data_IF_480031381119
#
_entry.id   IF_480031381119
#
_cell.length_a   1.000
_cell.length_b   1.000
_cell.length_c   1.000
_cell.angle_alpha   90.00
_cell.angle_beta   90.00
_cell.angle_gamma   90.00
#
_symmetry.space_group_name_H-M   'P 1'
#
loop_
_entity.id
_entity.type
_entity.pdbx_description
1 polymer ?
#
# COMPACT_ATOMS: atom_id res chain seq x y z
N UNK A 1 -39.77 -1.30 -34.52
CA UNK A 1 -39.63 0.19 -33.70
C UNK A 1 -38.26 -0.43 -33.51
N UNK A 2 -36.95 -0.18 -33.51
CA UNK A 2 -35.91 0.07 -33.25
C UNK A 2 -35.96 0.25 -31.84
N UNK A 3 -35.64 -0.59 -30.72
CA UNK A 3 -35.01 -0.05 -29.30
C UNK A 3 -34.10 0.26 -29.06
N UNK A 4 -33.65 1.06 -29.23
CA UNK A 4 -32.04 1.63 -29.22
C UNK A 4 -31.96 1.33 -27.91
N UNK A 5 -31.02 0.55 -27.61
CA UNK A 5 -30.67 0.35 -26.08
C UNK A 5 -29.50 1.31 -25.62
N UNK A 6 -30.39 1.69 -24.02
CA UNK A 6 -29.69 3.14 -23.70
C UNK A 6 -28.15 3.02 -23.76
N UNK A 7 -27.30 4.29 -24.43
CA UNK A 7 -26.08 4.48 -24.06
C UNK A 7 -25.89 4.21 -22.69
N UNK A 8 -25.13 3.37 -22.25
CA UNK A 8 -24.69 3.26 -20.84
C UNK A 8 -23.33 4.01 -20.48
N UNK A 9 -23.15 5.24 -20.20
CA UNK A 9 -22.02 5.61 -20.16
C UNK A 9 -21.08 5.05 -18.84
N UNK A 10 -19.87 4.60 -19.11
CA UNK A 10 -18.89 4.36 -17.81
C UNK A 10 -17.82 5.21 -17.64
N UNK A 11 -18.31 5.38 -16.07
CA UNK A 11 -16.74 6.26 -15.70
C UNK A 11 -15.64 5.59 -15.14
N UNK A 12 -14.32 5.90 -15.69
CA UNK A 12 -13.29 4.83 -15.15
C UNK A 12 -12.53 6.09 -14.36
N UNK A 13 -12.30 6.57 -13.00
CA UNK A 13 -11.27 7.20 -11.92
C UNK A 13 -10.40 6.60 -11.38
N UNK A 14 -9.79 7.64 -11.66
CA UNK A 14 -8.61 7.47 -11.20
C UNK A 14 -7.88 8.82 -9.98
N UNK A 15 -6.46 8.52 -9.78
CA UNK A 15 -6.36 9.92 -8.58
C UNK A 15 -6.36 11.00 -9.11
N UNK A 16 -5.98 11.07 -10.38
CA UNK A 16 -6.69 12.25 -11.06
C UNK A 16 -7.50 13.06 -10.49
N UNK A 17 -8.80 12.35 -10.55
CA UNK A 17 -9.78 12.88 -10.07
C UNK A 17 -9.81 13.77 -8.39
N UNK A 18 -9.10 12.99 -7.70
CA UNK A 18 -8.85 13.43 -6.33
C UNK A 18 -7.96 14.51 -6.30
N UNK A 19 -7.38 14.76 -7.53
CA UNK A 19 -6.47 16.07 -7.49
C UNK A 19 -7.22 17.34 -7.77
N UNK A 20 -7.46 17.04 -8.56
CA UNK A 20 -8.27 17.81 -10.01
C UNK A 20 -9.47 18.66 -8.56
N UNK A 21 -9.89 18.52 -7.58
CA UNK A 21 -10.83 18.55 -6.67
C UNK A 21 -9.84 19.18 -5.55
N UNK A 22 -8.34 19.21 -5.44
CA UNK A 22 -7.53 20.08 -5.05
C UNK A 22 -7.25 19.04 -3.14
N UNK A 23 -7.10 17.69 -3.72
CA UNK A 23 -7.48 16.92 -2.40
C UNK A 23 -6.23 16.64 -2.69
N UNK A 24 -5.17 16.22 -1.52
CA UNK A 24 -3.93 15.88 -1.24
C UNK A 24 -3.59 14.66 -1.59
N UNK A 25 -4.38 13.89 -2.78
CA UNK A 25 -4.19 11.81 -2.50
C UNK A 25 -2.50 11.58 -3.45
N UNK A 26 -1.67 12.98 -3.33
CA UNK A 26 -0.33 11.96 -3.86
C UNK A 26 0.06 11.08 -2.72
N UNK A 27 0.76 10.23 -3.46
CA UNK A 27 2.04 9.58 -2.42
C UNK A 27 2.97 10.11 -2.23
N UNK A 28 3.36 11.12 -2.36
CA UNK A 28 4.24 12.19 -2.31
C UNK A 28 3.38 13.22 -0.79
N UNK A 29 2.75 13.40 -0.81
CA UNK A 29 1.57 13.88 0.19
C UNK A 29 1.49 12.97 1.66
N UNK A 30 1.48 11.59 1.34
CA UNK A 30 1.44 10.48 2.30
C UNK A 30 2.72 10.55 2.65
N UNK A 31 4.00 10.66 2.11
CA UNK A 31 5.21 10.96 2.72
C UNK A 31 4.86 12.20 3.60
N UNK A 32 4.64 13.09 3.00
CA UNK A 32 4.79 14.37 3.65
C UNK A 32 4.06 14.18 5.55
N UNK A 33 2.94 13.34 5.39
CA UNK A 33 1.41 12.82 6.31
C UNK A 33 2.57 11.99 7.18
N UNK A 34 2.96 11.83 6.64
CA UNK A 34 3.97 10.39 7.64
C UNK A 34 5.42 10.85 8.59
N UNK A 35 5.53 12.02 8.01
CA UNK A 35 7.03 13.35 8.96
C UNK A 35 8.18 12.61 8.52
N UNK A 36 9.02 13.23 8.99
CA UNK A 36 11.13 12.95 8.40
C UNK A 36 11.08 12.13 9.62
N UNK A 37 10.19 11.78 10.40
CA UNK A 37 10.31 10.74 12.00
C UNK A 37 10.26 9.45 12.08
N UNK A 38 9.22 9.55 10.78
CA UNK A 38 8.55 8.28 11.01
C UNK A 38 9.27 7.18 10.59
N UNK A 39 9.34 5.97 11.33
CA UNK A 39 10.01 4.80 10.96
C UNK A 39 9.63 3.96 10.17
N UNK A 40 8.29 3.84 9.46
CA UNK A 40 7.79 3.40 8.76
C UNK A 40 8.10 4.09 7.38
N UNK A 41 8.36 5.79 7.15
CA UNK A 41 8.61 6.31 6.00
C UNK A 41 10.17 5.48 5.67
N UNK A 42 11.37 5.90 6.87
CA UNK A 42 12.63 5.81 6.60
C UNK A 42 13.01 4.09 6.35
N UNK A 43 12.11 3.73 7.00
CA UNK A 43 12.12 1.90 6.78
C UNK A 43 12.04 1.48 4.71
N UNK A 44 10.87 2.35 4.49
CA UNK A 44 10.55 2.63 2.67
C UNK A 44 11.42 2.81 2.43
N UNK A 45 12.29 4.22 2.89
CA UNK A 45 12.89 4.45 1.88
C UNK A 45 14.19 4.07 1.64
N UNK A 46 14.56 2.98 2.81
CA UNK A 46 16.11 2.02 2.84
C UNK A 46 15.87 0.97 2.10
N UNK A 47 14.60 0.42 1.86
CA UNK A 47 14.61 -0.96 1.34
C UNK A 47 13.86 -0.70 0.31
N UNK A 48 13.11 0.00 -0.07
CA UNK A 48 12.95 0.05 -1.79
C UNK A 48 13.59 1.31 -2.20
N UNK A 49 14.85 0.56 -3.07
CA UNK A 49 15.77 1.63 -4.10
C UNK A 49 14.98 2.06 -5.44
N UNK A 50 13.58 2.35 -5.38
CA UNK A 50 13.24 3.06 -6.81
C UNK A 50 12.52 4.52 -6.63
N UNK A 51 13.37 5.23 -7.05
CA UNK A 51 12.83 6.84 -7.55
C UNK A 51 11.45 6.79 -7.50
N UNK A 52 10.66 6.37 -8.20
CA UNK A 52 8.97 6.33 -8.29
C UNK A 52 8.36 6.31 -7.00
N UNK A 53 9.30 5.67 -5.81
CA UNK A 53 8.65 5.49 -4.17
C UNK A 53 7.45 5.98 -4.25
N UNK A 54 7.89 7.60 -4.12
CA UNK A 54 6.54 8.70 -3.42
C UNK A 54 6.07 9.19 -4.64
N UNK A 55 6.25 8.57 -5.74
CA UNK A 55 5.29 9.05 -6.97
C UNK A 55 4.63 7.89 -7.11
N UNK A 56 4.79 6.62 -7.28
CA UNK A 56 4.05 5.09 -7.49
C UNK A 56 4.40 4.31 -6.46
N UNK A 57 3.94 4.64 -5.03
CA UNK A 57 4.03 3.70 -4.54
C UNK A 57 3.62 2.43 -4.33
N UNK A 58 2.50 1.87 -5.27
CA UNK A 58 1.96 0.99 -5.78
C UNK A 58 3.26 -0.38 -6.45
N UNK A 59 4.12 0.17 -7.36
CA UNK A 59 4.87 0.21 -8.47
C UNK A 59 6.24 -0.23 -7.58
N UNK A 60 6.50 0.49 -6.87
CA UNK A 60 8.18 0.52 -6.02
C UNK A 60 7.63 -0.10 -4.95
N UNK A 61 6.38 -1.06 -4.74
CA UNK A 61 6.52 -1.73 -3.65
C UNK A 61 6.74 -3.15 -4.10
N UNK A 62 6.75 -3.38 -5.83
CA UNK A 62 6.99 -5.09 -6.46
C UNK A 62 8.94 -4.72 -6.09
N UNK A 63 8.99 -3.50 -5.95
CA UNK A 63 10.98 -3.58 -5.65
C UNK A 63 11.13 -3.70 -4.52
N UNK A 64 10.52 -4.29 -3.32
CA UNK A 64 10.58 -3.86 -1.60
C UNK A 64 11.69 -5.01 -1.89
N UNK A 65 13.14 -4.55 -1.42
CA UNK A 65 14.10 -5.50 -1.04
C UNK A 65 14.06 -6.13 0.30
N UNK A 66 13.29 -7.63 0.48
CA UNK A 66 12.98 -8.35 1.34
C UNK A 66 14.49 -9.55 1.66
N UNK A 67 15.51 -9.46 0.80
CA UNK A 67 16.50 -10.26 0.53
C UNK A 67 17.38 -9.56 1.57
N UNK A 68 17.82 -8.39 1.77
CA UNK A 68 18.71 -7.37 2.39
C UNK A 68 18.24 -7.96 3.86
N UNK A 69 17.23 -7.85 4.46
CA UNK A 69 16.83 -8.38 6.02
C UNK A 69 17.01 -9.70 6.32
N UNK A 70 16.75 -10.80 5.26
CA UNK A 70 16.91 -12.12 5.49
C UNK A 70 18.61 -12.22 5.14
N UNK A 71 19.35 -11.74 4.62
CA UNK A 71 20.96 -12.10 4.65
C UNK A 71 21.69 -11.89 6.15
N UNK A 72 21.10 -10.76 6.46
CA UNK A 72 22.01 -10.27 7.54
C UNK A 72 21.80 -11.44 8.56
N UNK A 73 20.57 -12.28 9.00
CA UNK A 73 20.38 -13.31 9.77
C UNK A 73 21.65 -14.18 9.60
N UNK A 74 21.86 -14.86 8.84
CA UNK A 74 23.29 -15.52 9.16
C UNK A 74 24.78 -15.16 9.53
N UNK A 75 24.77 -13.55 9.24
CA UNK A 75 25.79 -12.90 9.98
C UNK A 75 25.45 -13.24 11.23
N UNK A 76 24.32 -12.58 11.77
CA UNK A 76 23.61 -12.64 13.30
C UNK A 76 24.12 -13.57 13.66
N UNK A 77 23.55 -14.78 13.31
CA UNK A 77 24.14 -16.44 13.51
C UNK A 77 25.14 -16.75 13.78
N UNK A 78 25.83 -16.35 13.15
CA UNK A 78 27.33 -16.38 13.09
C UNK A 78 28.01 -15.89 14.04
N UNK A 79 27.73 -14.94 14.37
CA UNK A 79 27.88 -13.59 15.69
C UNK A 79 27.58 -14.39 17.03
N UNK A 80 26.95 -15.25 16.76
CA UNK A 80 26.18 -15.97 18.15
C UNK A 80 27.08 -17.01 18.50
N UNK A 81 27.73 -17.33 19.62
CA UNK A 81 28.70 -18.21 19.84
C UNK A 81 27.60 -19.16 20.56
N UNK A 82 27.43 -20.16 20.14
CA UNK A 82 26.67 -21.32 20.74
C UNK A 82 27.65 -22.43 21.62
N UNK A 83 29.04 -21.94 22.17
CA UNK A 83 29.68 -22.23 22.99
C UNK A 83 30.10 -21.38 24.31
N UNK A 84 29.29 -19.91 23.33
CA UNK A 84 28.89 -19.15 24.76
C UNK A 84 28.62 -19.19 26.10
N UNK A 85 29.09 -19.73 27.09
CA UNK A 85 27.89 -20.71 28.35
C UNK A 85 27.09 -19.24 28.55
N UNK A 86 27.30 -17.98 28.67
CA UNK A 86 26.67 -16.60 28.85
C UNK A 86 25.51 -16.38 27.86
N UNK A 87 25.57 -16.83 26.65
CA UNK A 87 24.71 -17.02 25.50
C UNK A 87 23.18 -17.54 25.78
N UNK A 88 22.51 -16.90 26.04
CA UNK A 88 20.50 -17.60 25.78
C UNK A 88 20.19 -17.13 24.76
N UNK A 89 19.20 -18.25 24.56
CA UNK A 89 18.14 -18.43 23.40
C UNK A 89 17.59 -17.39 23.36
N UNK A 90 17.52 -16.19 24.52
CA UNK A 90 16.99 -15.10 24.17
C UNK A 90 17.45 -14.30 23.35
N UNK A 91 18.75 -14.09 23.30
CA UNK A 91 19.38 -13.38 22.92
C UNK A 91 19.46 -13.62 20.88
N UNK A 92 19.71 -15.03 20.92
CA UNK A 92 19.19 -15.66 19.53
C UNK A 92 18.05 -15.21 18.86
N UNK A 93 16.95 -14.97 19.75
CA UNK A 93 15.69 -15.16 18.89
C UNK A 93 15.26 -13.50 18.99
N UNK A 94 16.06 -12.60 19.70
CA UNK A 94 16.08 -11.07 19.16
C UNK A 94 17.05 -10.65 18.31
N UNK A 95 17.85 -10.95 17.95
CA UNK A 95 18.40 -10.85 16.99
C UNK A 95 17.78 -11.28 15.74
N UNK A 96 16.98 -12.16 15.42
CA UNK A 96 16.06 -12.69 14.36
C UNK A 96 15.15 -11.32 14.30
N UNK A 97 14.76 -11.23 15.71
CA UNK A 97 13.13 -10.30 15.27
C UNK A 97 14.30 -8.97 15.28
N UNK A 98 15.16 -8.55 15.40
CA UNK A 98 15.65 -7.55 14.80
C UNK A 98 16.04 -7.07 13.81
N UNK A 99 16.20 -8.28 12.24
CA UNK A 99 16.18 -8.23 11.23
C UNK A 99 15.26 -8.55 10.48
N UNK A 100 14.24 -9.46 11.43
CA UNK A 100 12.85 -9.18 10.42
C UNK A 100 12.01 -7.90 11.03
N UNK A 101 12.25 -6.80 12.09
CA UNK A 101 12.25 -5.59 12.32
C UNK A 101 11.46 -4.55 10.58
N UNK A 102 12.47 -4.77 9.59
CA UNK A 102 11.86 -3.85 8.44
C UNK A 102 10.73 -4.29 8.17
N UNK A 103 10.34 -5.67 7.60
CA UNK A 103 9.30 -6.30 7.03
C UNK A 103 8.18 -6.29 7.99
N UNK A 104 8.37 -6.43 9.17
CA UNK A 104 6.79 -6.28 10.14
C UNK A 104 7.03 -4.94 10.17
N UNK A 105 7.66 -3.63 10.04
CA UNK A 105 6.88 -2.29 9.84
C UNK A 105 6.32 -2.58 8.80
N UNK A 106 6.88 -2.64 7.74
CA UNK A 106 6.15 -2.77 6.54
C UNK A 106 5.10 -3.07 6.49
N UNK A 107 4.64 -5.15 6.55
CA UNK A 107 3.68 -5.30 7.20
C UNK A 107 2.29 -4.89 7.44
N UNK A 108 2.83 -4.65 8.71
CA UNK A 108 1.75 -4.12 9.48
C UNK A 108 1.74 -2.62 10.10
N UNK A 109 2.74 -1.91 9.82
CA UNK A 109 2.37 -0.75 9.64
C UNK A 109 1.62 0.12 8.00
N UNK A 110 2.35 -0.10 7.62
CA UNK A 110 2.01 0.34 6.15
C UNK A 110 0.52 0.72 5.95
N UNK A 111 -0.43 -0.76 6.24
CA UNK A 111 -1.38 -1.02 5.81
C UNK A 111 -2.67 0.44 6.79
N UNK A 112 -2.17 0.04 7.82
CA UNK A 112 -2.59 1.14 9.00
C UNK A 112 -2.55 2.93 8.80
N UNK A 113 -1.33 2.75 8.41
CA UNK A 113 -0.64 4.42 8.33
C UNK A 113 -1.72 4.80 7.09
N UNK A 114 -1.57 4.10 5.92
CA UNK A 114 -2.16 4.31 4.70
C UNK A 114 -3.52 4.59 5.26
N UNK A 115 -4.63 3.70 5.49
CA UNK A 115 -5.56 3.72 6.07
C UNK A 115 -6.52 5.64 7.04
N UNK A 116 -5.46 5.13 7.75
CA UNK A 116 -5.59 6.51 8.54
C UNK A 116 -5.35 7.75 7.34
N UNK A 117 -4.35 8.19 6.73
CA UNK A 117 -4.12 8.82 5.56
C UNK A 117 -5.02 8.86 4.91
N UNK A 118 -5.96 8.37 4.47
CA UNK A 118 -7.40 8.18 3.44
C UNK A 118 -8.32 8.91 3.78
N UNK A 119 -8.37 8.50 5.11
CA UNK A 119 -9.72 8.92 6.43
C UNK A 119 -9.28 10.44 6.55
N UNK A 120 -8.40 10.84 6.39
CA UNK A 120 -8.01 12.15 7.16
C UNK A 120 -7.89 13.19 5.57
N UNK A 121 -8.48 12.46 4.43
CA UNK A 121 -8.47 13.47 3.24
C UNK A 121 -9.75 13.92 3.10
N UNK A 122 -9.67 15.21 2.63
CA UNK A 122 -10.72 16.40 2.75
C UNK A 122 -11.06 16.70 1.69
N UNK A 123 -12.09 17.50 1.03
CA UNK A 123 -12.62 17.91 -0.47
C UNK A 123 -13.12 18.98 0.01
N UNK A 124 -13.50 20.00 -0.58
CA UNK A 124 -14.10 21.15 -0.68
C UNK A 124 -15.19 20.92 -1.53
N UNK A 125 -16.66 20.80 -1.20
CA UNK A 125 -18.32 20.42 -2.02
C UNK A 125 -18.21 21.65 -2.85
N UNK A 126 -17.68 22.81 -2.85
CA UNK A 126 -18.15 24.15 -3.56
C UNK A 126 -17.21 23.62 -4.92
N UNK A 127 -16.10 22.97 -4.84
CA UNK A 127 -15.20 23.09 -6.08
C UNK A 127 -16.22 21.60 -6.73
N UNK A 128 -16.64 22.07 -8.10
CA UNK A 128 -16.85 20.91 -8.85
C UNK A 128 -16.83 21.00 -10.22
N UNK A 129 -15.60 20.32 -10.17
CA UNK A 129 -14.77 20.92 -11.88
C UNK A 129 -15.23 20.18 -12.91
N UNK A 130 -15.97 18.94 -12.65
CA UNK A 130 -16.19 17.78 -13.73
C UNK A 130 -17.60 18.20 -13.67
N UNK A 131 -18.52 18.69 -13.33
CA UNK A 131 -20.12 19.06 -13.24
C UNK A 131 -20.83 18.37 -14.39
N UNK A 132 -20.07 19.12 -15.36
CA UNK A 132 -20.82 18.81 -17.14
C UNK A 132 -20.22 17.44 -17.42
N UNK A 133 -19.46 17.17 -16.95
CA UNK A 133 -19.19 15.68 -17.28
C UNK A 133 -19.81 14.49 -16.82
N UNK A 134 -20.38 14.76 -15.43
CA UNK A 134 -21.07 13.81 -14.98
C UNK A 134 -22.43 13.72 -15.30
N UNK A 135 -22.88 11.94 -15.93
CA UNK A 135 -23.44 12.09 -16.44
C UNK A 135 -24.82 11.04 -15.88
N UNK A 136 -26.36 11.47 -15.67
CA UNK A 136 -27.72 10.59 -14.86
C UNK A 136 -27.23 9.18 -15.33
N UNK A 137 -27.39 7.54 -14.35
CA UNK A 137 -27.37 6.62 -15.06
C UNK A 137 -25.77 5.75 -15.39
N UNK A 138 -25.02 6.44 -15.15
CA UNK A 138 -23.73 5.91 -15.25
C UNK A 138 -23.42 4.92 -14.90
N UNK A 139 -21.95 4.25 -15.16
CA UNK A 139 -21.46 3.19 -14.15
C UNK A 139 -19.95 3.80 -13.80
N UNK A 140 -19.34 3.62 -12.78
CA UNK A 140 -18.38 3.80 -11.99
C UNK A 140 -17.41 3.11 -11.84
N UNK A 141 -16.35 3.08 -12.58
CA UNK A 141 -15.55 2.27 -11.94
C UNK A 141 -14.03 2.74 -11.08
N UNK A 142 -14.27 2.68 -9.93
CA UNK A 142 -13.01 3.72 -9.11
C UNK A 142 -11.57 3.19 -8.29
N UNK A 143 -10.47 3.59 -8.97
CA UNK A 143 -9.52 3.54 -8.64
C UNK A 143 -9.19 4.09 -7.32
N UNK A 144 -9.77 5.11 -7.01
CA UNK A 144 -9.28 6.13 -5.35
C UNK A 144 -10.15 4.80 -4.54
N UNK A 145 -9.47 5.51 -3.26
CA UNK A 145 -10.21 5.41 -1.90
C UNK A 145 -10.92 5.84 -1.20
N UNK A 146 -11.19 7.24 -1.83
CA UNK A 146 -12.16 8.00 -1.00
C UNK A 146 -13.74 7.89 -2.19
N UNK A 147 -14.77 8.68 -1.35
CA UNK A 147 -16.07 8.57 -2.31
C UNK A 147 -16.40 9.71 -2.74
N UNK A 148 -15.37 10.40 -3.38
CA UNK A 148 -15.73 11.62 -3.30
C UNK A 148 -16.79 11.83 -5.30
N UNK A 149 -16.45 11.02 -6.03
CA UNK A 149 -17.53 11.17 -6.81
C UNK A 149 -18.84 10.87 -6.24
N UNK A 150 -19.04 10.29 -5.51
CA UNK A 150 -20.74 9.91 -4.20
C UNK A 150 -20.92 11.43 -4.01
N UNK A 151 -20.22 11.97 -3.16
CA UNK A 151 -20.47 13.26 -2.13
C UNK A 151 -20.39 14.22 -3.01
N UNK A 152 -19.41 14.12 -4.00
CA UNK A 152 -19.64 15.74 -5.43
C UNK A 152 -20.87 15.63 -5.90
N UNK A 153 -20.85 14.51 -6.86
CA UNK A 153 -21.53 14.86 -8.08
C UNK A 153 -22.44 13.32 -8.02
N UNK A 154 -22.81 13.02 -6.77
CA UNK A 154 -24.51 11.64 -6.56
C UNK A 154 -23.82 10.74 -7.37
N UNK A 155 -22.69 10.30 -7.50
CA UNK A 155 -22.31 9.32 -8.36
C UNK A 155 -23.19 7.71 -7.74
N UNK A 156 -23.95 6.99 -8.16
CA UNK A 156 -23.96 5.61 -7.41
C UNK A 156 -23.36 4.29 -7.89
N UNK A 157 -23.80 3.26 -7.18
CA UNK A 157 -22.76 1.96 -7.60
C UNK A 157 -22.01 2.19 -8.07
N UNK A 158 -21.31 2.96 -7.23
CA UNK A 158 -19.45 2.94 -7.74
C UNK A 158 -18.69 1.62 -7.29
N UNK A 159 -17.88 1.12 -8.21
CA UNK A 159 -17.07 -0.17 -8.43
C UNK A 159 -15.85 0.25 -7.68
N UNK A 160 -15.47 0.04 -6.18
CA UNK A 160 -14.07 0.47 -6.02
C UNK A 160 -13.07 -0.69 -6.29
N UNK A 161 -12.12 -0.65 -6.94
CA UNK A 161 -11.35 -1.57 -7.26
C UNK A 161 -10.68 -2.18 -6.11
N UNK A 162 -10.00 -1.21 -5.52
CA UNK A 162 -8.90 -1.16 -4.41
C UNK A 162 -9.48 -1.14 -2.90
N UNK A 163 -11.16 -1.13 -3.11
CA UNK A 163 -11.90 -1.04 -1.57
C UNK A 163 -11.68 0.96 -1.42
N UNK A 164 -12.82 0.64 -0.54
CA UNK A 164 -13.05 2.13 -0.02
C UNK A 164 -12.60 2.89 1.49
N UNK A 165 -12.73 3.89 1.95
CA UNK A 165 -12.62 4.38 3.34
C UNK A 165 -13.95 4.19 3.91
N UNK A 166 -15.11 4.16 3.07
CA UNK A 166 -16.44 4.08 3.62
C UNK A 166 -16.83 3.07 4.31
N UNK A 167 -16.15 1.58 4.26
CA UNK A 167 -15.85 0.53 4.31
C UNK A 167 -15.17 0.14 5.50
N UNK A 168 -15.31 0.54 6.54
CA UNK A 168 -14.40 0.48 7.45
C UNK A 168 -13.82 -1.07 7.99
N UNK A 169 -14.32 -1.96 7.73
CA UNK A 169 -14.05 -3.53 8.26
C UNK A 169 -13.19 -4.10 6.63
N UNK A 170 -13.55 -3.27 5.75
CA UNK A 170 -12.81 -3.91 4.16
C UNK A 170 -11.26 -3.09 3.97
N UNK A 171 -10.11 -3.81 4.18
CA UNK A 171 -9.23 -4.09 3.65
C UNK A 171 -9.29 -2.80 2.71
N UNK A 172 -7.95 -1.96 2.62
CA UNK A 172 -7.57 -1.32 1.47
C UNK A 172 -6.92 -1.77 0.59
N UNK A 173 -6.64 -2.25 -0.75
CA UNK A 173 -6.04 -3.23 -1.26
C UNK A 173 -5.02 -1.81 -1.44
N UNK A 174 -3.72 -1.81 -1.51
CA UNK A 174 -2.25 -0.94 -1.08
C UNK A 174 -1.17 -2.05 -1.92
N UNK A 175 -0.89 -1.99 -3.16
CA UNK A 175 0.14 -2.87 -3.90
C UNK A 175 0.11 -3.21 -5.48
N UNK A 176 0.98 -3.58 -6.01
CA UNK A 176 0.84 -4.43 -7.53
C UNK A 176 0.60 -5.58 -7.26
N UNK A 177 -0.38 -6.35 -8.71
CA UNK A 177 -0.61 -7.46 -8.42
C UNK A 177 0.15 -8.40 -9.06
N UNK A 178 1.50 -7.61 -9.51
CA UNK A 178 2.34 -8.39 -10.44
C UNK A 178 2.94 -9.37 -10.06
N UNK A 179 3.30 -11.03 -10.22
CA UNK A 179 4.14 -11.80 -9.60
C UNK A 179 5.52 -11.57 -10.32
N UNK A 180 6.13 -10.89 -9.85
CA UNK A 180 7.44 -10.30 -10.50
C UNK A 180 8.40 -11.21 -9.05
N UNK A 181 8.61 -12.67 -9.29
CA UNK A 181 9.37 -13.14 -8.25
C UNK A 181 8.45 -14.08 -7.65
N UNK A 182 8.10 -15.19 -8.51
CA UNK A 182 8.99 -16.45 -7.16
C UNK A 182 10.08 -16.80 -7.62
N UNK A 183 11.03 -16.30 -7.38
CA UNK A 183 12.71 -17.01 -7.56
C UNK A 183 12.21 -18.54 -6.72
N UNK A 184 12.82 -19.25 -7.25
CA UNK A 184 13.17 -20.78 -6.73
C UNK A 184 13.81 -20.33 -5.42
N UNK A 185 13.46 -20.02 -4.60
CA UNK A 185 13.85 -19.94 -3.07
C UNK A 185 13.63 -21.15 -2.90
N UNK A 186 13.93 -22.88 -3.56
CA UNK A 186 13.58 -23.89 -2.84
C UNK A 186 14.89 -23.57 -1.20
N UNK A 187 13.81 -23.48 -0.24
CA UNK A 187 15.08 -23.50 1.56
C UNK A 187 14.86 -24.92 1.32
N UNK A 188 15.75 -25.59 1.14
CA UNK A 188 16.17 -26.87 1.62
C UNK A 188 16.46 -26.66 3.44
N UNK A 189 15.19 -26.82 3.83
CA UNK A 189 15.03 -26.85 5.26
C UNK A 189 16.21 -28.22 6.00
N UNK A 190 17.20 -27.84 6.59
CA UNK A 190 17.96 -29.05 6.84
C UNK A 190 17.00 -29.86 7.97
N UNK A 191 17.15 -31.43 7.41
CA UNK A 191 16.48 -32.18 7.47
C UNK A 191 17.06 -32.49 9.41
N UNK A 192 16.34 -32.28 10.58
CA UNK A 192 17.19 -32.68 11.64
C UNK A 192 17.16 -34.34 11.61
N UNK A 193 18.07 -35.12 11.21
CA UNK A 193 18.10 -36.54 11.48
C UNK A 193 18.30 -36.86 13.04
N UNK A 194 16.66 -37.27 13.54
CA UNK A 194 16.70 -38.28 14.36
C UNK A 194 17.90 -38.91 15.00
#
# INVERSE_FOLDING_TARGET
>A
IEVKSPVTTLYVIGNGFDLAHGVPSSYSKFRDWLGKHSNLRKTLETYIKNDALWWNLEEALADLDLDTPSMAIPEMLDAFDAYDPDAQMADYYAAIDMAMLPVDTITNELPKKFRRWIESLKVDSSVKPLSGLVKPGAKYLDFNYTEFAETLYGAKGVCYIHGSRKNRKAKLILGHSYKKYVSDVSVKMPRFKD
#
